data_IF_582489201683
#
_entry.id   IF_582489201683
#
_cell.length_a   1.000
_cell.length_b   1.000
_cell.length_c   1.000
_cell.angle_alpha   90.00
_cell.angle_beta   90.00
_cell.angle_gamma   90.00
#
_symmetry.space_group_name_H-M   'P 1'
#
loop_
_entity.id
_entity.type
_entity.pdbx_description
1 polymer ?
#
# COMPACT_ATOMS: atom_id res chain seq x y z
N UNK A 1 2.69 8.33 15.41
CA UNK A 1 1.52 7.97 15.26
C UNK A 1 1.50 6.40 14.40
N UNK A 2 -0.03 6.28 14.95
CA UNK A 2 -0.29 4.55 14.05
C UNK A 2 -1.67 4.49 13.79
N UNK A 3 -2.13 5.60 13.05
CA UNK A 3 -3.49 5.53 12.66
C UNK A 3 -3.46 4.37 11.50
N UNK A 4 -4.78 4.23 11.00
CA UNK A 4 -5.42 3.71 9.73
C UNK A 4 -5.26 4.54 8.84
N UNK A 5 -4.59 4.62 7.89
CA UNK A 5 -4.48 5.40 6.64
C UNK A 5 -4.86 4.23 5.02
N UNK A 6 -5.15 5.85 4.17
CA UNK A 6 -5.58 5.03 3.06
C UNK A 6 -3.78 5.92 2.28
N UNK A 7 -3.45 4.44 1.68
CA UNK A 7 -2.50 4.95 -0.12
C UNK A 7 -3.12 4.93 -0.62
N UNK A 8 -3.36 5.77 -1.97
CA UNK A 8 -3.84 5.63 -2.90
C UNK A 8 -3.01 6.08 -3.98
N UNK A 9 -3.12 6.16 -5.27
CA UNK A 9 -2.95 6.19 -6.35
C UNK A 9 -3.53 6.12 -7.93
N UNK A 10 -3.45 6.30 -8.84
CA UNK A 10 -4.49 6.42 -10.06
C UNK A 10 -4.86 4.61 -10.68
N UNK A 11 -4.43 3.73 -10.22
CA UNK A 11 -4.53 2.03 -10.17
C UNK A 11 -5.63 1.91 -9.01
N UNK A 12 -5.43 2.53 -8.06
CA UNK A 12 -6.21 1.66 -6.46
C UNK A 12 -5.60 2.29 -5.07
N UNK A 13 -6.13 1.75 -3.87
CA UNK A 13 -5.81 1.74 -2.83
C UNK A 13 -5.26 1.14 -1.81
N UNK A 14 -4.97 0.94 -0.88
CA UNK A 14 -4.93 -0.43 0.30
C UNK A 14 -5.05 1.07 1.62
N UNK A 15 -5.32 0.20 2.75
CA UNK A 15 -5.56 0.28 3.77
C UNK A 15 -4.84 -0.03 4.63
N UNK A 16 -3.46 0.67 5.11
CA UNK A 16 -2.53 0.38 6.13
C UNK A 16 -2.43 1.37 7.43
N UNK A 17 -1.51 1.21 8.26
CA UNK A 17 -1.22 1.13 9.49
C UNK A 17 -0.21 2.08 9.41
N UNK A 18 -0.05 3.70 9.93
CA UNK A 18 1.27 4.25 9.76
C UNK A 18 2.11 4.19 10.88
N UNK A 19 3.61 4.01 10.10
CA UNK A 19 4.72 3.82 11.21
C UNK A 19 5.53 5.31 10.46
N UNK A 20 5.19 6.40 11.52
CA UNK A 20 5.54 7.70 11.04
C UNK A 20 7.65 7.75 11.41
N UNK A 21 8.38 8.02 10.67
CA UNK A 21 9.97 7.58 11.24
C UNK A 21 10.33 8.91 10.07
N UNK A 22 11.76 9.37 10.51
CA UNK A 22 12.74 10.46 9.99
C UNK A 22 13.80 9.31 9.07
N UNK A 23 13.42 7.97 9.41
CA UNK A 23 14.89 7.22 8.55
C UNK A 23 14.41 7.04 6.97
N UNK A 24 13.23 8.09 6.43
CA UNK A 24 12.95 8.42 4.73
C UNK A 24 13.25 9.83 4.49
N UNK A 25 13.34 10.08 3.65
CA UNK A 25 13.21 11.12 2.87
C UNK A 25 11.55 11.66 3.20
N UNK A 26 11.51 13.38 3.53
CA UNK A 26 10.36 13.77 3.66
C UNK A 26 9.51 13.71 2.37
N UNK A 27 8.29 13.63 1.88
CA UNK A 27 7.50 13.54 0.95
C UNK A 27 7.63 11.64 0.27
N UNK A 28 8.19 11.05 1.11
CA UNK A 28 8.40 9.19 0.46
C UNK A 28 7.74 8.45 1.40
N UNK A 29 6.73 7.39 0.77
CA UNK A 29 5.98 6.68 1.52
C UNK A 29 6.82 5.10 1.14
N UNK A 30 7.18 4.50 2.21
CA UNK A 30 7.89 3.44 2.09
C UNK A 30 6.67 2.15 2.64
N UNK A 31 6.44 1.25 1.68
CA UNK A 31 5.57 -0.08 1.96
C UNK A 31 6.12 -0.98 1.07
N UNK A 32 5.65 -2.29 2.17
CA UNK A 32 6.65 -3.83 1.80
C UNK A 32 5.49 -4.57 1.05
N UNK A 33 5.92 -5.38 0.19
CA UNK A 33 5.57 -6.36 -0.51
C UNK A 33 4.91 -7.51 0.60
N UNK A 34 4.17 -8.15 -0.48
CA UNK A 34 3.93 -9.26 -0.05
C UNK A 34 2.44 -9.27 1.01
N UNK A 35 2.14 -8.33 1.44
CA UNK A 35 1.29 -8.09 2.84
C UNK A 35 -0.46 -8.23 2.59
N UNK A 36 -1.15 -9.81 1.75
CA UNK A 36 -2.09 -9.81 2.01
C UNK A 36 -2.19 -11.45 2.10
N UNK A 37 -1.77 -12.24 1.66
CA UNK A 37 -1.52 -13.64 2.26
C UNK A 37 -1.72 -14.18 3.63
N UNK A 38 -2.89 -14.84 3.49
CA UNK A 38 -2.93 -15.77 5.56
C UNK A 38 -2.07 -16.70 5.74
N UNK A 39 -1.68 -16.29 6.68
CA UNK A 39 -0.85 -17.15 7.73
C UNK A 39 -1.21 -18.54 8.52
N UNK A 40 -1.51 -19.42 7.50
CA UNK A 40 -2.07 -20.77 8.74
C UNK A 40 -1.44 -20.75 9.51
N UNK A 41 -0.24 -21.22 9.46
CA UNK A 41 0.85 -21.57 10.85
C UNK A 41 0.66 -20.69 12.06
N UNK A 42 0.33 -19.42 11.79
CA UNK A 42 -0.31 -18.11 12.71
C UNK A 42 -1.67 -17.99 13.44
N UNK A 43 -2.34 -18.64 12.65
CA UNK A 43 -3.61 -18.25 12.48
C UNK A 43 -4.29 -16.82 11.79
N UNK A 44 -3.58 -16.25 11.21
CA UNK A 44 -3.47 -15.10 10.91
C UNK A 44 -4.26 -14.98 9.51
N UNK A 45 -4.93 -14.18 9.44
CA UNK A 45 -6.58 -13.52 8.58
C UNK A 45 -5.58 -13.36 7.13
N UNK A 46 -5.97 -13.72 6.11
CA UNK A 46 -5.69 -12.97 4.88
C UNK A 46 -6.13 -11.76 4.44
N UNK A 47 -6.04 -10.72 3.44
CA UNK A 47 -6.99 -9.75 2.86
C UNK A 47 -7.13 -10.28 1.64
N UNK A 48 -8.22 -9.43 1.35
CA UNK A 48 -8.58 -9.94 -0.42
C UNK A 48 -7.74 -8.96 -0.97
N UNK A 49 -6.48 -9.91 -2.11
CA UNK A 49 -5.72 -8.93 -2.52
C UNK A 49 -5.31 -7.63 -3.71
N UNK A 50 -6.95 -7.71 -3.90
CA UNK A 50 -7.29 -7.18 -4.87
C UNK A 50 -8.13 -5.84 -4.36
N UNK A 51 -8.80 -5.88 -3.31
CA UNK A 51 -9.64 -4.83 -2.76
C UNK A 51 -8.82 -3.65 -2.45
N UNK A 52 -9.57 -2.38 -2.82
CA UNK A 52 -9.28 -0.92 -2.06
C UNK A 52 -8.88 -0.87 -0.65
N UNK A 53 -9.81 -1.81 -0.49
CA UNK A 53 -9.39 -1.97 1.65
C UNK A 53 -8.57 -2.82 2.26
N UNK A 54 -7.65 -3.17 1.26
CA UNK A 54 -6.61 -4.73 1.30
C UNK A 54 -5.65 -4.54 1.63
N UNK A 55 -4.55 -4.88 1.74
CA UNK A 55 -3.04 -4.77 2.35
C UNK A 55 -1.94 -4.83 1.64
N UNK A 56 -2.38 -5.61 0.02
CA UNK A 56 -1.48 -5.34 -0.92
C UNK A 56 -1.05 -4.42 -1.82
N UNK A 57 0.29 -3.91 -1.68
CA UNK A 57 0.79 -2.20 -2.03
C UNK A 57 0.94 -2.69 -3.35
N UNK A 58 1.32 -3.58 -3.85
CA UNK A 58 1.57 -3.96 -5.54
C UNK A 58 0.17 -3.79 -6.69
N UNK A 59 -1.30 -3.63 -6.10
CA UNK A 59 -2.12 -2.85 -6.68
C UNK A 59 -1.77 -1.05 -7.09
N UNK A 60 -1.04 -0.66 -6.21
CA UNK A 60 -0.67 0.86 -6.44
C UNK A 60 0.07 1.16 -7.82
N UNK A 61 0.65 -0.06 -8.38
CA UNK A 61 1.54 0.13 -9.22
C UNK A 61 1.06 0.24 -10.79
N UNK A 62 1.25 0.67 -11.66
CA UNK A 62 0.99 0.93 -12.89
C UNK A 62 1.62 0.68 -14.26
N UNK A 63 1.50 0.32 -15.07
CA UNK A 63 2.35 -0.19 -16.12
C UNK A 63 2.59 0.94 -17.35
N UNK A 64 2.06 2.09 -17.38
CA UNK A 64 1.92 3.11 -17.94
C UNK A 64 3.49 3.90 -18.33
N UNK A 65 3.99 3.57 -17.25
CA UNK A 65 5.59 4.28 -17.01
C UNK A 65 6.43 3.35 -16.83
N UNK A 66 6.53 1.92 -17.52
CA UNK A 66 7.18 1.15 -17.95
C UNK A 66 8.72 1.53 -18.24
N UNK A 67 9.14 1.80 -18.62
CA UNK A 67 11.04 1.86 -19.34
C UNK A 67 10.85 1.37 -20.09
N UNK A 68 10.75 2.20 -21.43
CA UNK A 68 11.09 1.32 -22.95
C UNK A 68 11.72 0.70 -23.56
N UNK A 69 13.08 0.55 -22.74
CA UNK A 69 14.20 -0.04 -23.05
C UNK A 69 13.98 -1.56 -22.73
N UNK A 70 13.88 -1.79 -20.88
CA UNK A 70 14.07 -2.93 -20.47
C UNK A 70 12.47 -3.37 -20.39
N UNK A 71 11.28 -2.62 -20.25
CA UNK A 71 9.81 -3.12 -19.65
C UNK A 71 10.20 -2.94 -18.47
N UNK A 72 10.62 -2.40 -17.68
CA UNK A 72 11.02 -2.49 -16.09
C UNK A 72 9.66 -1.60 -15.39
N UNK A 73 8.67 -1.97 -14.25
CA UNK A 73 7.97 -1.48 -13.97
C UNK A 73 8.30 -0.31 -12.90
N UNK A 74 7.66 0.59 -12.64
CA UNK A 74 8.33 1.62 -11.54
C UNK A 74 7.70 1.33 -9.64
N UNK A 75 8.45 0.46 -9.65
CA UNK A 75 7.71 -0.24 -8.27
C UNK A 75 8.36 0.01 -7.32
N UNK A 76 9.47 1.00 -6.65
CA UNK A 76 9.91 1.93 -5.83
C UNK A 76 10.00 3.36 -6.23
N UNK A 77 9.17 3.80 -7.43
CA UNK A 77 9.03 5.52 -7.67
C UNK A 77 7.95 5.69 -8.18
N UNK A 78 6.72 5.00 -7.92
CA UNK A 78 5.40 5.33 -8.07
C UNK A 78 4.42 6.44 -7.34
N UNK A 79 4.26 7.43 -8.21
CA UNK A 79 3.50 8.57 -7.15
C UNK A 79 2.07 7.66 -6.28
N UNK A 80 2.09 8.64 -5.35
CA UNK A 80 0.31 8.13 -4.21
C UNK A 80 0.46 9.32 -3.51
N UNK A 81 -0.54 9.62 -3.24
CA UNK A 81 -1.37 9.99 -2.05
C UNK A 81 -1.71 9.84 -0.47
N UNK A 82 -1.58 10.01 0.56
CA UNK A 82 -1.92 9.83 1.52
C UNK A 82 -3.00 10.24 1.71
N UNK A 83 -3.79 9.55 2.67
CA UNK A 83 -5.53 10.33 3.28
C UNK A 83 -5.17 9.22 4.72
N UNK A 84 -5.91 10.39 5.72
CA UNK A 84 -6.87 9.18 6.83
C UNK A 84 -7.86 8.55 6.42
N UNK A 85 -7.40 7.40 7.18
CA UNK A 85 -9.03 6.23 6.67
C UNK A 85 -10.06 6.75 7.57
N UNK A 86 -10.54 7.50 8.55
CA UNK A 86 -11.09 7.84 9.14
C UNK A 86 -11.09 6.80 10.28
N UNK A 87 -12.35 7.35 11.38
CA UNK A 87 -12.74 6.45 12.42
C UNK A 87 -13.82 5.46 12.28
N UNK A 88 -13.53 4.12 11.95
CA UNK A 88 -14.65 3.59 11.53
C UNK A 88 -15.25 3.61 12.88
N UNK A 89 -16.90 4.43 12.77
CA UNK A 89 -18.05 3.86 14.39
C UNK A 89 -17.78 2.44 14.19
N UNK A 90 -17.73 1.86 15.61
CA UNK A 90 -17.69 0.68 15.58
C UNK A 90 -19.66 0.70 15.79
N UNK A 91 -20.16 -0.40 15.06
CA UNK A 91 -21.63 -0.30 14.95
C UNK A 91 -21.75 -1.43 15.94
#
# INVERSE_FOLDING_TARGET
NKDWIFVESPKGSVRVRAQVTERILPGVVCCQHGWWQECRDLDLPGYDPYAGTGANPSTLIGTELADPISGSLPHRSYLCRVRPAGHSRAS
#
